data_IF_543751033969
#
_entry.id   IF_543751033969
#
_cell.length_a   1.000
_cell.length_b   1.000
_cell.length_c   1.000
_cell.angle_alpha   90.00
_cell.angle_beta   90.00
_cell.angle_gamma   90.00
#
_symmetry.space_group_name_H-M   'P 1'
#
loop_
_entity.id
_entity.type
_entity.pdbx_description
1 polymer ?
#
# COMPACT_ATOMS: atom_id res chain seq x y z
N UNK A 1 3.53 24.76 -2.49
CA UNK A 1 3.05 24.08 -1.15
C UNK A 1 1.66 24.10 -0.44
N UNK A 2 1.42 22.83 0.07
CA UNK A 2 -0.16 22.79 0.02
C UNK A 2 -0.16 22.36 1.29
N UNK A 3 -0.69 22.86 2.01
CA UNK A 3 -1.35 22.29 3.30
C UNK A 3 -2.84 22.36 3.41
N UNK A 4 -3.22 21.08 3.46
CA UNK A 4 -4.37 20.48 3.31
C UNK A 4 -4.74 19.64 4.07
N UNK A 5 -5.92 19.77 4.47
CA UNK A 5 -7.21 19.15 4.54
C UNK A 5 -7.89 18.62 3.75
N UNK A 6 -8.10 19.62 2.94
CA UNK A 6 -9.15 19.76 1.72
C UNK A 6 -8.86 19.01 0.70
N UNK A 7 -9.21 18.01 -0.13
CA UNK A 7 -9.93 17.79 -1.37
C UNK A 7 -8.52 18.02 -2.30
N UNK A 8 -8.28 16.60 -3.46
CA UNK A 8 -7.31 17.21 -4.54
C UNK A 8 -7.44 18.28 -5.03
N UNK A 9 -5.69 18.78 -5.09
CA UNK A 9 -5.74 20.25 -5.56
C UNK A 9 -5.76 20.65 -7.13
N UNK A 10 -5.68 19.51 -8.05
CA UNK A 10 -5.10 19.15 -9.49
C UNK A 10 -6.17 19.74 -10.52
N UNK A 11 -7.03 18.66 -10.70
CA UNK A 11 -8.39 19.08 -11.36
C UNK A 11 -8.96 19.97 -11.29
N UNK A 12 -9.63 19.51 -10.22
CA UNK A 12 -10.43 20.69 -9.27
C UNK A 12 -10.58 22.30 -9.05
N UNK A 13 -8.74 22.32 -9.07
CA UNK A 13 -8.20 23.76 -8.93
C UNK A 13 -8.52 24.30 -9.76
N UNK A 14 -8.59 24.04 -11.46
CA UNK A 14 -8.57 24.31 -12.40
C UNK A 14 -9.78 24.52 -13.03
N UNK A 15 -11.21 23.05 -12.44
CA UNK A 15 -12.41 23.57 -13.10
C UNK A 15 -12.85 24.60 -11.73
N UNK A 16 -12.80 24.32 -10.64
CA UNK A 16 -13.65 25.27 -9.53
C UNK A 16 -12.55 26.22 -8.63
N UNK A 17 -11.53 27.24 -9.35
CA UNK A 17 -10.86 28.07 -8.49
C UNK A 17 -11.23 29.05 -7.26
N UNK A 18 -12.64 28.62 -6.62
CA UNK A 18 -13.23 29.68 -6.20
C UNK A 18 -13.24 28.34 -4.70
N UNK A 19 -13.18 27.41 -4.66
CA UNK A 19 -13.56 26.50 -3.86
C UNK A 19 -12.49 25.68 -3.47
N UNK A 20 -11.28 25.52 -4.12
CA UNK A 20 -9.90 25.00 -3.75
C UNK A 20 -8.70 26.26 -4.06
N UNK A 21 -8.33 26.51 -3.01
CA UNK A 21 -7.06 27.33 -2.84
C UNK A 21 -5.54 26.91 -2.61
N UNK A 22 -4.85 27.40 -3.58
CA UNK A 22 -3.61 27.32 -3.23
C UNK A 22 -2.86 28.29 -2.38
N UNK A 23 -1.77 27.41 -1.33
CA UNK A 23 -0.57 28.81 -0.38
C UNK A 23 -1.92 29.47 0.44
N UNK A 24 -2.04 28.75 1.47
CA UNK A 24 -3.11 29.28 2.52
C UNK A 24 -4.27 29.56 2.46
N UNK A 25 -5.07 29.30 1.24
CA UNK A 25 -5.94 29.58 0.89
C UNK A 25 -7.37 28.42 1.05
N UNK A 26 -6.49 27.20 1.95
CA UNK A 26 -7.59 25.87 2.47
C UNK A 26 -8.47 26.06 3.25
N UNK A 27 -9.51 25.14 2.50
CA UNK A 27 -10.83 25.40 3.31
C UNK A 27 -10.65 24.26 4.59
N UNK A 28 -10.79 24.55 5.81
CA UNK A 28 -10.92 23.79 6.54
C UNK A 28 -12.00 22.73 6.84
N UNK A 29 -11.82 21.81 6.99
CA UNK A 29 -12.76 20.06 7.04
C UNK A 29 -12.83 19.98 8.27
N UNK A 30 -13.82 20.10 9.01
CA UNK A 30 -14.08 19.55 10.28
C UNK A 30 -14.48 17.75 10.57
N UNK A 31 -14.42 17.33 11.51
CA UNK A 31 -14.73 15.79 11.62
C UNK A 31 -15.90 15.30 11.47
N UNK A 32 -16.24 14.09 11.50
CA UNK A 32 -17.98 14.13 11.70
C UNK A 32 -18.69 14.72 12.76
N UNK A 33 -18.45 14.76 13.70
CA UNK A 33 -19.26 15.51 15.10
C UNK A 33 -19.23 17.14 14.69
N UNK A 34 -18.91 18.20 13.45
CA UNK A 34 -18.61 19.07 13.28
C UNK A 34 -17.36 19.91 13.99
N UNK A 35 -16.66 18.96 14.94
CA UNK A 35 -15.55 19.65 15.65
C UNK A 35 -14.07 19.73 14.82
N UNK A 36 -12.99 20.69 15.70
CA UNK A 36 -11.79 20.84 14.71
C UNK A 36 -11.00 19.31 14.54
N UNK A 37 -10.14 19.33 13.02
CA UNK A 37 -9.54 18.24 12.90
C UNK A 37 -8.20 18.84 13.25
N UNK A 38 -7.85 18.43 14.23
CA UNK A 38 -6.25 19.08 14.69
C UNK A 38 -5.13 18.54 13.63
N UNK A 39 -4.76 19.33 13.43
CA UNK A 39 -2.89 19.38 12.57
C UNK A 39 -1.98 19.73 12.91
N UNK A 40 -1.22 18.45 13.09
CA UNK A 40 0.13 18.81 13.43
C UNK A 40 1.35 18.99 12.31
N UNK A 41 2.07 19.81 11.92
CA UNK A 41 2.95 20.50 11.65
C UNK A 41 4.69 20.97 12.16
N UNK A 42 5.09 20.09 11.27
CA UNK A 42 6.75 21.02 11.69
C UNK A 42 7.32 21.85 10.65
N UNK A 43 7.60 23.37 10.87
CA UNK A 43 8.48 23.72 9.80
C UNK A 43 10.02 23.94 10.24
N UNK A 44 10.79 23.38 9.41
CA UNK A 44 11.77 23.27 9.63
C UNK A 44 12.35 24.91 8.33
N UNK A 45 13.37 25.64 8.96
CA UNK A 45 13.82 26.63 8.50
C UNK A 45 15.43 27.00 8.73
N UNK A 46 15.61 26.24 7.37
CA UNK A 46 17.55 26.33 7.61
C UNK A 46 17.92 27.47 6.68
N UNK A 47 18.76 28.18 6.83
CA UNK A 47 19.63 29.48 5.85
C UNK A 47 20.89 29.00 6.22
N UNK A 48 20.96 28.85 4.93
CA UNK A 48 23.22 28.97 4.35
C UNK A 48 23.23 29.95 3.24
N UNK A 49 24.30 29.97 3.35
CA UNK A 49 24.89 30.91 2.05
C UNK A 49 25.09 29.62 0.96
N UNK A 50 25.16 27.91 1.53
CA UNK A 50 25.35 27.14 0.91
C UNK A 50 24.28 26.15 0.66
N UNK A 51 24.12 26.05 -0.65
CA UNK A 51 22.64 25.31 -1.23
C UNK A 51 22.50 23.68 -0.63
N UNK A 52 23.99 23.12 -0.44
CA UNK A 52 23.85 21.90 -0.36
C UNK A 52 23.78 21.86 1.32
N UNK A 53 23.86 22.67 2.46
CA UNK A 53 22.98 22.69 3.58
C UNK A 53 22.37 23.15 4.02
N UNK A 54 21.15 23.34 3.23
CA UNK A 54 20.06 23.62 2.77
C UNK A 54 19.30 22.65 2.84
N UNK A 55 19.84 21.41 2.15
CA UNK A 55 18.88 19.90 1.54
C UNK A 55 18.95 19.33 3.14
N UNK A 56 17.88 18.68 3.32
CA UNK A 56 17.38 18.07 4.22
C UNK A 56 18.17 16.96 4.58
N UNK A 57 18.95 16.53 5.27
CA UNK A 57 19.89 15.54 5.86
C UNK A 57 19.29 14.63 6.79
N UNK A 58 18.22 13.75 5.64
CA UNK A 58 18.13 12.43 6.52
C UNK A 58 18.69 11.11 6.53
N UNK A 59 18.84 10.68 7.93
CA UNK A 59 19.45 9.54 7.74
C UNK A 59 19.23 8.50 6.63
N UNK A 60 19.57 7.98 5.70
CA UNK A 60 19.36 7.26 4.34
C UNK A 60 20.32 5.79 4.33
N UNK A 61 20.69 5.06 5.85
CA UNK A 61 21.22 4.16 5.59
C UNK A 61 21.37 3.20 4.58
N UNK A 62 22.31 2.70 3.52
CA UNK A 62 21.76 1.49 2.47
C UNK A 62 21.21 0.60 2.98
N UNK A 63 20.42 0.56 2.44
CA UNK A 63 19.02 -0.97 2.59
C UNK A 63 20.40 -2.28 2.24
N UNK A 64 20.33 -3.01 3.41
CA UNK A 64 20.95 -4.41 2.85
C UNK A 64 20.59 -5.24 0.98
N UNK A 65 19.28 -4.81 0.96
CA UNK A 65 18.91 -5.31 -0.49
C UNK A 65 19.32 -4.64 -1.54
N UNK A 66 20.11 -3.36 -1.24
CA UNK A 66 20.39 -2.97 -2.60
C UNK A 66 21.18 -3.60 -3.81
N UNK A 67 21.66 -4.55 -3.69
CA UNK A 67 22.69 -5.38 -4.23
C UNK A 67 21.10 -6.41 -5.60
N UNK A 68 20.20 -6.69 -4.57
CA UNK A 68 18.80 -7.15 -5.52
C UNK A 68 18.74 -5.94 -6.63
N UNK A 69 18.23 -4.96 -5.95
CA UNK A 69 17.51 -4.35 -6.71
C UNK A 69 17.98 -3.82 -7.72
N UNK A 70 19.94 -3.76 -7.42
CA UNK A 70 20.94 -3.35 -8.88
C UNK A 70 20.90 -4.18 -10.03
N UNK A 71 20.45 -5.42 -9.91
CA UNK A 71 21.27 -6.99 -10.38
C UNK A 71 19.99 -7.29 -11.30
N UNK A 72 18.54 -7.37 -10.24
CA UNK A 72 17.74 -8.40 -10.86
C UNK A 72 16.54 -7.15 -11.63
N UNK A 73 15.48 -8.23 -12.58
CA UNK A 73 14.50 -7.41 -13.02
C UNK A 73 13.39 -7.67 -12.33
N UNK A 74 12.53 -6.79 -11.65
CA UNK A 74 11.25 -6.74 -10.96
C UNK A 74 9.97 -7.27 -12.50
N UNK A 75 9.37 -7.83 -11.52
CA UNK A 75 8.20 -8.74 -12.59
C UNK A 75 7.01 -8.36 -11.52
N UNK A 76 6.31 -7.94 -11.62
CA UNK A 76 4.47 -8.17 -11.47
C UNK A 76 3.84 -9.21 -12.31
N UNK A 77 3.47 -10.05 -11.56
CA UNK A 77 2.93 -11.08 -12.77
C UNK A 77 1.44 -11.50 -12.06
N UNK A 78 0.59 -11.53 -13.17
CA UNK A 78 -0.50 -11.87 -12.73
C UNK A 78 -1.42 -13.46 -12.44
N UNK A 79 -0.93 -13.59 -11.42
CA UNK A 79 -0.96 -14.76 -11.15
C UNK A 79 -2.24 -15.80 -11.45
N UNK A 80 -2.16 -16.79 -12.25
CA UNK A 80 -3.21 -18.02 -12.74
C UNK A 80 -3.51 -18.77 -11.96
N UNK A 81 -3.43 -20.03 -13.01
CA UNK A 81 -3.43 -21.38 -12.49
C UNK A 81 -2.04 -21.51 -12.26
N UNK A 82 -1.79 -22.43 -10.85
CA UNK A 82 -0.70 -22.94 -10.70
C UNK A 82 0.88 -23.45 -11.36
N UNK A 83 -0.21 -24.39 -12.07
CA UNK A 83 0.61 -25.29 -12.57
C UNK A 83 0.91 -24.91 -14.49
N UNK A 84 0.62 -23.55 -14.42
CA UNK A 84 0.47 -22.86 -15.90
C UNK A 84 1.43 -22.05 -15.69
N UNK A 85 1.84 -21.38 -13.81
CA UNK A 85 2.72 -20.13 -13.52
C UNK A 85 4.03 -21.38 -13.65
N UNK A 86 3.72 -22.33 -12.82
CA UNK A 86 5.41 -23.12 -13.14
C UNK A 86 6.12 -23.17 -14.34
N UNK A 87 4.88 -23.90 -15.42
CA UNK A 87 5.43 -23.91 -16.70
C UNK A 87 5.49 -22.54 -17.24
N UNK A 88 5.13 -21.52 -17.05
CA UNK A 88 6.00 -20.58 -17.30
C UNK A 88 6.92 -19.64 -17.05
N UNK A 89 7.39 -20.22 -15.59
CA UNK A 89 8.49 -19.63 -14.93
C UNK A 89 9.55 -20.20 -15.20
N UNK A 90 9.67 -22.05 -15.81
CA UNK A 90 10.15 -22.66 -15.68
C UNK A 90 10.78 -22.20 -17.26
N UNK A 91 10.43 -22.08 -18.14
CA UNK A 91 10.86 -21.89 -20.03
C UNK A 91 11.68 -20.51 -19.44
N UNK A 92 11.15 -19.35 -18.74
CA UNK A 92 11.70 -18.28 -18.43
C UNK A 92 13.41 -18.32 -18.03
N UNK A 93 13.26 -19.06 -17.20
CA UNK A 93 15.19 -19.71 -16.76
C UNK A 93 15.91 -20.49 -17.72
N UNK A 94 14.79 -21.38 -18.72
CA UNK A 94 15.54 -21.83 -19.66
C UNK A 94 16.03 -21.19 -20.31
N UNK A 95 15.68 -20.18 -20.68
CA UNK A 95 16.20 -18.83 -21.60
C UNK A 95 16.87 -18.12 -20.91
N UNK A 96 17.03 -18.22 -19.86
CA UNK A 96 18.71 -17.11 -19.02
C UNK A 96 18.33 -16.44 -18.32
N UNK A 97 16.46 -16.19 -17.93
CA UNK A 97 16.20 -15.23 -16.94
C UNK A 97 16.58 -15.74 -15.49
N UNK A 98 17.55 -15.19 -14.96
CA UNK A 98 18.08 -16.05 -13.46
C UNK A 98 17.71 -14.98 -12.03
N UNK A 99 18.13 -13.04 -12.80
CA UNK A 99 18.24 -12.53 -12.13
C UNK A 99 16.61 -12.02 -11.91
N UNK A 100 15.58 -12.48 -11.26
CA UNK A 100 14.56 -11.82 -11.47
C UNK A 100 13.44 -11.95 -9.77
N UNK A 101 12.99 -10.97 -9.42
CA UNK A 101 11.66 -10.72 -8.49
C UNK A 101 10.44 -10.68 -9.22
N UNK A 102 9.64 -11.81 -8.56
CA UNK A 102 8.08 -12.24 -9.21
C UNK A 102 7.42 -11.94 -7.80
N UNK A 103 6.57 -10.74 -7.94
CA UNK A 103 5.33 -10.29 -7.17
C UNK A 103 4.33 -10.77 -7.75
N UNK A 104 3.61 -11.83 -7.14
CA UNK A 104 2.37 -12.66 -7.60
C UNK A 104 0.67 -11.46 -7.02
N UNK A 105 0.23 -10.82 -8.45
CA UNK A 105 -1.15 -10.22 -8.53
C UNK A 105 -2.16 -11.64 -8.17
N UNK A 106 -2.58 -12.11 -7.77
CA UNK A 106 -3.78 -13.23 -7.60
C UNK A 106 -5.02 -12.36 -8.42
N UNK A 107 -5.42 -12.93 -9.56
CA UNK A 107 -6.98 -12.39 -10.31
C UNK A 107 -7.90 -12.41 -9.14
N UNK A 108 -8.54 -11.50 -9.53
CA UNK A 108 -9.98 -11.54 -9.20
C UNK A 108 -9.98 -10.08 -8.12
N UNK A 109 -10.49 -9.85 -7.53
CA UNK A 109 -10.56 -8.35 -6.44
C UNK A 109 -9.83 -8.54 -5.60
N UNK A 110 -9.08 -7.10 -5.42
CA UNK A 110 -8.91 -6.72 -4.24
C UNK A 110 -9.45 -7.49 -3.26
N UNK A 111 -8.73 -8.13 -2.17
CA UNK A 111 -9.05 -9.04 -0.93
C UNK A 111 -9.68 -9.86 -1.02
N UNK A 112 -9.75 -10.32 -2.27
CA UNK A 112 -11.09 -11.31 -2.74
C UNK A 112 -9.82 -12.28 -3.22
N UNK A 113 -9.32 -11.84 -4.70
CA UNK A 113 -8.55 -12.28 -5.63
C UNK A 113 -7.38 -12.05 -5.09
N UNK A 114 -6.84 -10.59 -4.89
CA UNK A 114 -5.37 -10.33 -4.52
C UNK A 114 -5.12 -11.38 -3.43
N UNK A 115 -3.41 -11.32 -3.05
CA UNK A 115 -2.40 -11.88 -2.42
C UNK A 115 -3.02 -11.36 -1.01
N UNK A 116 -2.11 -11.21 -0.01
CA UNK A 116 -2.03 -11.48 1.24
C UNK A 116 -2.47 -10.51 2.19
N UNK A 117 -3.03 -9.61 1.32
CA UNK A 117 -3.74 -7.65 1.85
C UNK A 117 -4.83 -8.47 3.03
N UNK A 118 -4.89 -7.91 4.08
CA UNK A 118 -5.71 -8.30 5.31
C UNK A 118 -6.03 -9.89 5.31
N UNK A 119 -5.37 -10.65 5.14
CA UNK A 119 -5.53 -12.37 5.00
C UNK A 119 -4.57 -13.06 5.00
N UNK A 120 -4.40 -13.70 5.51
CA UNK A 120 -3.35 -15.45 5.86
C UNK A 120 -3.34 -16.13 4.80
N UNK A 121 -4.16 -16.53 4.56
CA UNK A 121 -4.31 -17.56 3.41
C UNK A 121 -4.57 -16.98 1.46
N UNK A 122 -4.23 -18.05 0.49
CA UNK A 122 -3.86 -17.20 -0.66
C UNK A 122 -5.40 -17.30 -1.30
N UNK A 123 -5.55 -16.70 -2.55
CA UNK A 123 -7.14 -16.50 -2.76
C UNK A 123 -7.19 -18.13 -3.08
N UNK A 124 -8.48 -17.96 -3.38
CA UNK A 124 -9.04 -19.73 -3.91
C UNK A 124 -9.05 -20.01 -5.32
N UNK A 125 -8.56 -21.39 -5.49
CA UNK A 125 -8.19 -21.92 -6.59
C UNK A 125 -6.47 -21.83 -6.85
N UNK A 126 -5.97 -21.43 -5.75
CA UNK A 126 -4.50 -21.35 -5.44
C UNK A 126 -3.70 -22.81 -4.60
N UNK A 127 -4.42 -23.68 -4.16
CA UNK A 127 -4.13 -24.98 -3.47
C UNK A 127 -4.24 -24.91 -2.29
N UNK A 128 -4.37 -23.74 -1.82
CA UNK A 128 -4.73 -23.40 -0.11
C UNK A 128 -2.86 -23.12 0.46
N UNK A 129 -3.12 -23.30 1.55
CA UNK A 129 -1.53 -22.89 2.04
C UNK A 129 -0.60 -24.22 1.85
N UNK A 130 -1.25 -25.26 1.73
CA UNK A 130 -0.02 -26.26 1.16
C UNK A 130 0.57 -25.90 -0.36
N UNK A 131 -0.56 -25.66 -1.33
CA UNK A 131 -0.29 -25.34 -2.72
C UNK A 131 0.53 -24.23 -2.78
N UNK A 132 0.40 -22.99 -2.26
CA UNK A 132 1.39 -21.97 -1.85
C UNK A 132 2.59 -21.86 -1.06
N UNK A 133 3.08 -23.03 -0.72
CA UNK A 133 4.14 -23.06 -0.20
C UNK A 133 5.03 -23.86 -0.71
N UNK A 134 4.36 -24.95 -1.70
CA UNK A 134 4.95 -25.63 -2.43
C UNK A 134 5.44 -24.63 -3.69
N UNK A 135 4.47 -23.91 -4.07
CA UNK A 135 4.64 -22.83 -5.50
C UNK A 135 5.86 -21.81 -4.92
N UNK A 136 5.92 -21.49 -3.74
CA UNK A 136 6.61 -20.35 -3.30
C UNK A 136 8.13 -21.25 -2.83
N UNK A 137 8.34 -22.36 -2.92
CA UNK A 137 9.54 -23.77 -2.53
C UNK A 137 9.85 -23.61 -4.06
N UNK A 138 8.87 -23.77 -5.23
CA UNK A 138 9.42 -23.90 -6.40
C UNK A 138 9.95 -23.04 -6.99
N UNK A 139 9.18 -21.45 -6.59
CA UNK A 139 9.80 -20.48 -7.33
C UNK A 139 11.13 -20.10 -6.76
N UNK A 140 11.55 -20.68 -5.49
CA UNK A 140 12.76 -20.10 -4.84
C UNK A 140 13.63 -21.20 -4.84
N UNK A 141 13.88 -22.15 -4.65
CA UNK A 141 14.52 -23.17 -4.36
C UNK A 141 14.37 -23.91 -5.96
N UNK A 142 14.07 -23.94 -6.37
CA UNK A 142 14.07 -24.45 -7.16
C UNK A 142 14.41 -23.62 -8.63
N UNK A 143 13.58 -22.69 -8.83
CA UNK A 143 14.74 -21.37 -9.89
C UNK A 143 14.93 -20.59 -9.36
N UNK A 144 14.98 -20.72 -8.02
CA UNK A 144 16.24 -19.58 -7.85
C UNK A 144 15.57 -18.11 -7.96
N UNK A 145 14.41 -17.79 -7.66
CA UNK A 145 13.83 -16.39 -8.16
C UNK A 145 13.75 -16.14 -6.83
N UNK A 146 13.57 -14.58 -6.54
CA UNK A 146 12.82 -14.05 -5.99
C UNK A 146 11.78 -13.76 -5.88
N UNK A 147 10.92 -14.26 -4.80
CA UNK A 147 9.55 -14.85 -4.62
C UNK A 147 8.53 -13.93 -3.89
N UNK A 148 7.51 -13.63 -3.50
CA UNK A 148 6.91 -12.92 -2.97
C UNK A 148 5.33 -12.48 -3.60
N UNK A 149 4.66 -12.40 -2.41
CA UNK A 149 2.91 -11.54 -2.92
C UNK A 149 2.51 -10.02 -3.45
N UNK A 150 2.22 -10.00 -3.75
CA UNK A 150 1.78 -8.46 -3.84
C UNK A 150 0.36 -7.87 -2.69
N UNK A 151 0.80 -7.10 -2.03
CA UNK A 151 0.03 -6.77 -0.82
C UNK A 151 -0.42 -4.85 -1.29
N UNK A 152 -1.52 -4.81 -0.84
CA UNK A 152 -1.94 -2.93 -0.86
C UNK A 152 -2.94 -3.03 0.35
N UNK A 153 -2.37 -2.20 1.22
CA UNK A 153 -3.45 -1.94 2.56
C UNK A 153 -4.04 -0.66 2.59
N UNK A 154 -4.19 0.16 1.14
CA UNK A 154 -4.74 1.20 1.21
C UNK A 154 -6.55 0.66 1.07
N UNK A 155 -6.11 -0.51 0.24
CA UNK A 155 -7.68 -0.87 -0.83
C UNK A 155 -8.25 -2.49 0.01
N UNK A 156 -9.55 -1.80 1.09
CA UNK A 156 -10.43 -2.87 1.57
C UNK A 156 -11.56 -3.28 1.10
N UNK A 157 -11.61 -4.57 0.49
CA UNK A 157 -13.07 -4.96 0.35
C UNK A 157 -14.16 -5.13 1.14
N UNK A 158 -15.56 -5.40 0.83
CA UNK A 158 -16.21 -6.03 1.78
C UNK A 158 -16.84 -7.40 1.89
N UNK A 159 -16.22 -8.19 0.66
CA UNK A 159 -15.77 -9.77 0.95
C UNK A 159 -14.67 -10.13 1.77
N UNK A 160 -13.89 -9.28 2.64
CA UNK A 160 -12.64 -9.51 3.38
C UNK A 160 -13.25 -10.15 4.68
N UNK A 161 -12.89 -11.27 4.65
CA UNK A 161 -12.88 -11.69 6.26
C UNK A 161 -13.21 -11.41 7.14
N UNK A 162 -12.35 -9.84 7.67
CA UNK A 162 -11.58 -9.34 8.67
C UNK A 162 -12.75 -7.83 8.46
N UNK A 163 -13.59 -7.89 7.45
CA UNK A 163 -14.23 -6.59 7.14
C UNK A 163 -15.32 -6.38 8.02
N UNK A 164 -14.88 -4.83 8.47
CA UNK A 164 -15.98 -4.38 9.07
C UNK A 164 -16.33 -3.05 8.79
N UNK A 165 -17.38 -1.86 8.95
CA UNK A 165 -17.03 -0.67 8.98
C UNK A 165 -16.47 0.35 9.66
N UNK A 166 -16.06 -0.30 11.09
CA UNK A 166 -15.15 0.47 11.88
C UNK A 166 -13.73 0.50 11.21
N UNK A 167 -13.31 -0.49 10.12
CA UNK A 167 -11.98 -0.16 10.05
C UNK A 167 -12.06 0.48 8.45
N UNK A 168 -12.72 1.65 8.31
CA UNK A 168 -12.74 1.85 6.91
C UNK A 168 -13.01 3.91 7.59
N UNK A 169 -12.12 4.41 6.69
CA UNK A 169 -11.77 5.86 7.21
C UNK A 169 -13.65 6.39 6.79
N UNK A 170 -13.71 7.74 7.46
CA UNK A 170 -14.86 8.24 6.91
C UNK A 170 -14.55 9.76 6.55
N UNK A 171 -15.58 10.02 5.41
CA UNK A 171 -15.93 11.37 4.69
C UNK A 171 -16.13 12.45 6.13
N UNK A 172 -16.08 13.55 5.53
CA UNK A 172 -16.73 14.68 6.47
C UNK A 172 -18.15 14.70 6.84
N UNK A 173 -18.94 14.17 5.96
CA UNK A 173 -20.52 14.23 6.08
C UNK A 173 -20.46 12.40 6.71
N UNK A 174 -19.59 11.60 7.36
CA UNK A 174 -20.03 10.32 7.76
C UNK A 174 -20.11 9.51 7.09
N UNK A 175 -19.46 9.70 5.55
CA UNK A 175 -19.77 7.98 4.67
C UNK A 175 -18.60 7.44 4.82
N UNK A 176 -18.48 6.03 4.49
CA UNK A 176 -17.54 5.36 4.28
C UNK A 176 -16.68 5.88 2.65
N UNK A 177 -14.97 6.03 2.67
CA UNK A 177 -14.17 6.59 2.06
C UNK A 177 -14.30 5.40 1.34
N UNK A 178 -14.45 6.26 -0.15
CA UNK A 178 -14.30 4.71 -1.03
C UNK A 178 -12.44 4.97 -1.24
N UNK A 179 -12.17 3.81 -1.89
CA UNK A 179 -11.02 3.70 -2.50
C UNK A 179 -11.17 3.23 -3.94
N UNK A 180 -10.54 2.18 -4.42
CA UNK A 180 -10.18 1.70 -5.81
C UNK A 180 -11.50 0.80 -5.98
N UNK A 181 -12.18 1.11 -7.14
CA UNK A 181 -13.17 0.14 -7.72
C UNK A 181 -14.60 0.14 -6.57
N UNK A 182 -14.16 -1.21 -5.96
CA UNK A 182 -15.09 -1.65 -4.71
C UNK A 182 -14.72 -1.77 -3.63
N UNK A 183 -13.74 -1.30 -3.63
CA UNK A 183 -13.07 -1.37 -2.37
C UNK A 183 -13.11 0.31 -1.22
N UNK A 184 -13.06 0.15 -0.23
CA UNK A 184 -13.28 1.10 0.78
C UNK A 184 -11.39 1.10 1.36
N UNK A 185 -11.30 2.77 1.50
CA UNK A 185 -10.05 3.18 2.48
C UNK A 185 -9.91 3.02 3.58
N UNK A 186 -9.46 1.76 3.93
CA UNK A 186 -9.25 1.69 5.66
C UNK A 186 -7.95 2.67 6.38
N UNK A 187 -8.87 2.78 7.41
CA UNK A 187 -8.19 3.97 8.25
C UNK A 187 -6.62 3.09 8.99
N UNK A 188 -5.85 4.22 8.58
CA UNK A 188 -4.15 3.73 8.89
C UNK A 188 -4.03 3.26 9.86
N UNK A 189 -3.96 3.85 10.92
CA UNK A 189 -4.04 2.82 12.35
C UNK A 189 -4.28 1.54 12.12
N UNK A 190 -5.26 1.40 11.27
CA UNK A 190 -5.86 0.01 11.33
C UNK A 190 -5.22 -0.81 10.10
N UNK A 191 -4.69 -0.20 9.31
CA UNK A 191 -3.53 -1.15 8.46
C UNK A 191 -2.53 -1.33 8.84
N UNK A 192 -1.76 -0.51 9.62
CA UNK A 192 -1.17 -0.73 10.13
C UNK A 192 -0.92 -2.02 11.48
N UNK A 193 -1.66 -1.78 12.61
CA UNK A 193 -2.28 -3.15 13.02
C UNK A 193 -2.59 -4.43 12.52
N UNK A 194 -2.73 -4.71 11.46
CA UNK A 194 -3.46 -5.75 10.52
C UNK A 194 -2.11 -6.30 10.13
N UNK A 195 -1.36 -5.34 9.50
CA UNK A 195 -0.16 -5.51 8.88
C UNK A 195 0.72 -6.41 9.53
N UNK A 196 0.76 -5.30 10.81
CA UNK A 196 1.70 -6.11 12.39
C UNK A 196 1.67 -7.80 12.54
N UNK A 197 0.07 -7.54 12.56
CA UNK A 197 -0.59 -9.18 13.19
C UNK A 197 -0.43 -10.25 11.79
N UNK A 198 -0.67 -9.91 11.03
CA UNK A 198 -0.71 -10.60 9.56
C UNK A 198 0.39 -10.95 9.17
N UNK A 199 1.66 -9.88 8.62
CA UNK A 199 2.77 -10.10 7.86
C UNK A 199 3.53 -10.93 8.62
N UNK A 200 3.74 -11.37 9.95
CA UNK A 200 4.65 -12.84 10.60
C UNK A 200 3.82 -13.99 10.45
N UNK A 201 2.56 -13.98 10.43
CA UNK A 201 1.99 -15.08 10.58
C UNK A 201 2.11 -15.80 8.19
N UNK A 202 1.86 -15.09 7.74
CA UNK A 202 1.84 -15.14 6.15
C UNK A 202 3.54 -15.69 5.92
N UNK A 203 4.49 -15.11 6.44
CA UNK A 203 5.75 -14.68 6.67
C UNK A 203 6.11 -16.25 7.26
N UNK A 204 5.61 -17.05 8.42
CA UNK A 204 6.25 -18.26 8.85
C UNK A 204 5.45 -19.11 7.82
N UNK A 205 4.21 -19.20 7.79
CA UNK A 205 3.42 -20.57 6.06
C UNK A 205 4.16 -20.36 5.01
N UNK A 206 4.77 -19.39 4.68
CA UNK A 206 5.32 -19.61 3.26
C UNK A 206 6.57 -19.10 2.92
N UNK A 207 7.48 -18.32 3.73
CA UNK A 207 8.50 -18.53 3.83
C UNK A 207 9.27 -17.17 2.46
N UNK A 208 8.16 -16.40 2.08
CA UNK A 208 8.90 -15.59 0.85
C UNK A 208 10.21 -14.75 1.18
N UNK A 209 10.43 -14.46 0.16
CA UNK A 209 11.90 -13.91 0.30
C UNK A 209 11.65 -12.30 -0.01
N UNK A 210 10.69 -11.54 -0.58
CA UNK A 210 10.15 -10.15 -0.93
C UNK A 210 8.45 -10.76 -0.54
N UNK A 211 8.28 -9.11 -0.85
CA UNK A 211 6.97 -8.69 -0.72
C UNK A 211 6.70 -7.38 -1.81
N UNK A 212 6.13 -7.05 -2.46
CA UNK A 212 5.52 -5.71 -3.20
C UNK A 212 4.09 -5.07 -2.12
N UNK A 213 4.80 -4.07 -2.41
CA UNK A 213 3.28 -2.91 -1.11
C UNK A 213 2.56 -1.63 -2.07
N UNK A 214 2.04 -2.44 -2.95
CA UNK A 214 1.77 -1.15 -3.82
C UNK A 214 0.84 0.11 -3.06
N UNK A 215 0.79 0.98 -3.61
CA UNK A 215 -0.24 2.57 -3.76
C UNK A 215 0.29 3.48 -2.46
N UNK A 216 1.15 2.26 -1.31
CA UNK A 216 1.98 3.52 0.01
C UNK A 216 2.29 4.65 -0.39
N UNK A 217 3.22 4.72 -1.52
CA UNK A 217 4.03 6.17 -2.08
C UNK A 217 3.36 6.48 -3.17
N UNK A 218 1.82 6.42 -3.70
CA UNK A 218 1.87 6.82 -5.01
C UNK A 218 -0.03 7.70 -4.16
N UNK A 219 -0.50 7.68 -3.11
CA UNK A 219 -1.45 8.01 -3.08
C UNK A 219 -1.08 9.00 -1.28
N UNK A 220 -0.89 10.47 -2.27
CA UNK A 220 -0.76 11.52 -1.60
C UNK A 220 -1.30 11.50 0.12
N UNK A 221 -0.31 12.39 1.09
CA UNK A 221 -1.04 11.78 2.57
C UNK A 221 -2.47 12.51 2.72
N UNK A 222 -2.80 13.54 2.00
CA UNK A 222 -4.13 14.57 2.01
C UNK A 222 -5.12 13.82 1.77
N UNK A 223 -5.24 12.60 0.74
CA UNK A 223 -6.13 12.11 -0.10
C UNK A 223 -7.15 11.22 0.72
N UNK A 224 -6.45 10.35 1.98
CA UNK A 224 -7.22 9.18 2.34
C UNK A 224 -7.22 9.76 4.09
N UNK A 225 -7.44 11.30 4.18
CA UNK A 225 -7.79 11.37 5.30
C UNK A 225 -8.87 10.87 6.07
N UNK A 226 -8.62 10.29 7.54
CA UNK A 226 -10.04 10.18 8.28
C UNK A 226 -11.00 10.78 9.14
N UNK A 227 -11.85 11.18 8.69
CA UNK A 227 -12.55 12.70 9.33
C UNK A 227 -13.28 11.75 10.84
N UNK A 228 -13.26 10.60 11.04
CA UNK A 228 -14.09 10.01 11.79
C UNK A 228 -13.53 10.87 13.26
N UNK A 229 -14.33 11.16 14.12
CA UNK A 229 -14.55 12.15 15.49
C UNK A 229 -14.30 10.79 16.55
N UNK A 230 -14.41 9.63 16.43
CA UNK A 230 -14.03 8.69 17.21
C UNK A 230 -12.98 8.59 17.46
N UNK A 231 -11.88 8.41 16.32
CA UNK A 231 -10.54 8.40 16.71
C UNK A 231 -9.97 9.65 16.16
N UNK A 232 -9.66 10.25 17.26
CA UNK A 232 -8.71 11.32 17.61
C UNK A 232 -7.71 11.63 17.03
N UNK A 233 -7.33 12.51 16.23
CA UNK A 233 -6.21 12.48 15.50
C UNK A 233 -5.81 11.26 14.21
N UNK A 234 -6.99 10.63 14.28
CA UNK A 234 -6.77 10.23 12.69
C UNK A 234 -5.96 10.81 11.64
N UNK A 235 -4.92 10.03 11.64
CA UNK A 235 -4.18 10.32 10.41
C UNK A 235 -4.75 9.61 9.37
N UNK A 236 -3.50 11.03 8.69
CA UNK A 236 -3.81 10.70 6.88
C UNK A 236 -2.54 9.22 6.97
N UNK A 237 -2.66 8.69 5.85
CA UNK A 237 -1.61 7.63 5.52
C UNK A 237 0.01 8.04 6.00
N UNK A 238 0.39 9.26 5.77
CA UNK A 238 1.44 9.48 6.82
C UNK A 238 2.02 9.26 8.16
N UNK A 239 0.68 9.29 8.61
CA UNK A 239 1.04 8.76 10.26
C UNK A 239 0.77 7.30 10.68
#
# INVERSE_FOLDING_TARGET
WYLSNASEPWAENLARPDEVRVNGGTRYTPLTDGKRNDCYERFFVTLSPRYEEVLPTLPNPKSPWMHVTGTHVWRAHGAGNREHDKRHWTECRRWGMTEVVITDHETGWRDGGESFTFRTRPAPGKGGDEGQRDYARYMQDTLGFVYGPYNNYTDFAPVNEYWHTDMVGRTPDNQLQHAWMRCYAPKPARAVEYCARLAPIIQEKFKFSTAYCDVHTAVAPWHRVDYDARVPGAGTMAA
#
